data_IF_148201854500
#
_entry.id   IF_148201854500
#
_cell.length_a   1.000
_cell.length_b   1.000
_cell.length_c   1.000
_cell.angle_alpha   90.00
_cell.angle_beta   90.00
_cell.angle_gamma   90.00
#
_symmetry.space_group_name_H-M   'P 1'
#
loop_
_entity.id
_entity.type
_entity.pdbx_description
1 polymer ?
#
# COMPACT_ATOMS: atom_id res chain seq x y z
N UNK A 1 0.52 -2.70 -4.85
CA UNK A 1 1.86 -2.64 -5.56
C UNK A 1 1.60 -3.94 -6.65
N UNK A 2 2.46 -2.97 -8.09
CA UNK A 2 2.11 -3.17 -9.20
C UNK A 2 3.21 -4.38 -9.48
N UNK A 3 3.75 -5.32 -10.67
CA UNK A 3 4.83 -6.14 -10.41
C UNK A 3 5.87 -6.04 -10.84
N UNK A 4 6.49 -4.42 -10.91
CA UNK A 4 7.67 -3.93 -11.44
C UNK A 4 7.68 -3.79 -10.03
N UNK A 5 7.17 -2.94 -9.36
CA UNK A 5 7.37 -2.32 -7.79
C UNK A 5 7.92 -4.10 -7.22
N UNK A 6 7.45 -4.90 -6.89
CA UNK A 6 7.35 -6.04 -6.59
C UNK A 6 8.58 -6.74 -7.12
N UNK A 7 8.98 -7.15 -8.56
CA UNK A 7 10.29 -7.01 -8.79
C UNK A 7 11.68 -6.12 -8.36
N UNK A 8 11.62 -4.97 -8.26
CA UNK A 8 12.01 -4.04 -7.48
C UNK A 8 12.38 -4.12 -6.37
N UNK A 9 11.63 -4.62 -5.64
CA UNK A 9 11.59 -4.78 -4.56
C UNK A 9 12.54 -6.18 -3.78
N UNK A 10 11.94 -7.37 -4.86
CA UNK A 10 12.96 -8.43 -4.29
C UNK A 10 14.15 -8.63 -5.02
N UNK A 11 15.04 -7.17 -5.31
CA UNK A 11 16.01 -7.25 -5.69
C UNK A 11 16.95 -6.25 -4.81
N UNK A 12 16.18 -5.94 -3.42
CA UNK A 12 16.35 -5.59 -2.27
C UNK A 12 16.58 -4.46 -2.23
N UNK A 13 16.07 -3.45 -3.02
CA UNK A 13 15.41 -2.23 -2.95
C UNK A 13 14.42 -1.81 -1.92
N UNK A 14 15.06 -0.69 -1.29
CA UNK A 14 13.37 -0.20 -0.46
C UNK A 14 12.23 -0.15 -1.04
N UNK A 15 10.88 -0.27 -0.32
CA UNK A 15 9.84 -0.16 -0.95
C UNK A 15 9.77 1.21 -1.33
N UNK A 16 9.78 2.04 -1.19
CA UNK A 16 10.20 3.82 -1.12
C UNK A 16 10.96 3.84 -2.38
N UNK A 17 11.84 3.46 -3.06
CA UNK A 17 12.79 3.61 -3.82
C UNK A 17 12.05 2.33 -5.25
N UNK A 18 11.39 1.39 -4.96
CA UNK A 18 10.72 0.52 -5.40
C UNK A 18 9.66 1.19 -6.48
N UNK A 19 9.09 1.58 -5.44
CA UNK A 19 7.43 2.93 -5.90
C UNK A 19 7.99 3.90 -7.08
N UNK A 20 9.13 4.76 -6.49
CA UNK A 20 9.43 6.21 -7.33
C UNK A 20 10.16 5.69 -8.21
N UNK A 21 11.58 4.01 -8.71
CA UNK A 21 11.90 3.92 -9.66
C UNK A 21 11.18 4.08 -10.89
N UNK A 22 10.16 3.51 -10.86
CA UNK A 22 9.23 2.92 -12.21
C UNK A 22 8.82 4.35 -13.06
N UNK A 23 8.54 5.50 -11.80
CA UNK A 23 7.99 6.91 -11.97
C UNK A 23 9.21 7.46 -12.61
N UNK A 24 10.39 7.62 -12.14
CA UNK A 24 11.44 8.14 -12.61
C UNK A 24 12.01 7.57 -14.14
N UNK A 25 12.13 6.09 -14.35
CA UNK A 25 12.38 5.66 -15.75
C UNK A 25 11.06 6.30 -16.83
N UNK A 26 10.24 6.31 -16.18
CA UNK A 26 8.82 6.92 -17.27
C UNK A 26 9.41 8.40 -18.05
N UNK A 27 9.90 9.06 -16.91
CA UNK A 27 10.05 10.39 -17.76
C UNK A 27 11.47 10.67 -17.97
N UNK A 28 12.42 9.21 -17.96
CA UNK A 28 13.28 9.07 -18.84
C UNK A 28 13.29 8.77 -20.34
N UNK A 29 12.25 7.85 -20.22
CA UNK A 29 11.84 6.93 -21.64
C UNK A 29 11.04 7.98 -22.48
N UNK A 30 10.19 9.25 -21.44
CA UNK A 30 9.67 10.26 -22.51
C UNK A 30 10.73 11.18 -22.94
N UNK A 31 11.46 11.76 -22.29
CA UNK A 31 12.54 12.28 -22.36
C UNK A 31 13.94 11.86 -23.46
N UNK A 32 13.97 10.47 -23.77
CA UNK A 32 14.72 9.75 -24.75
C UNK A 32 13.82 9.97 -25.99
N UNK A 33 12.46 9.29 -25.87
CA UNK A 33 11.59 9.45 -27.11
C UNK A 33 11.39 11.33 -27.46
N UNK A 34 11.37 11.87 -26.68
CA UNK A 34 11.68 13.61 -27.18
C UNK A 34 12.50 13.85 -27.95
N UNK A 35 13.95 13.87 -27.21
CA UNK A 35 15.12 13.70 -28.27
C UNK A 35 15.38 13.14 -29.57
N UNK A 36 14.84 11.52 -29.56
CA UNK A 36 14.71 11.31 -30.97
C UNK A 36 13.98 11.97 -31.70
N UNK A 37 12.85 12.43 -31.28
CA UNK A 37 11.84 13.42 -31.88
C UNK A 37 12.54 14.81 -33.25
N UNK A 38 13.19 15.47 -31.56
CA UNK A 38 13.65 17.07 -31.88
C UNK A 38 15.00 16.25 -32.87
N UNK A 39 16.09 14.95 -33.20
CA UNK A 39 16.91 14.90 -33.35
C UNK A 39 16.41 14.42 -35.13
N UNK A 40 15.00 14.10 -35.24
CA UNK A 40 15.34 13.31 -36.86
C UNK A 40 13.79 13.89 -36.86
N UNK A 41 12.85 14.33 -36.97
CA UNK A 41 11.58 15.11 -36.90
C UNK A 41 12.19 16.49 -38.28
N UNK A 42 11.20 16.37 -39.18
CA UNK A 42 10.81 17.66 -40.07
C UNK A 42 9.92 18.50 -39.68
N UNK A 43 9.35 18.70 -38.44
CA UNK A 43 8.52 19.57 -38.08
C UNK A 43 8.83 20.61 -37.66
N UNK A 44 7.55 21.91 -37.76
CA UNK A 44 8.63 23.47 -38.06
C UNK A 44 7.85 23.78 -36.95
N UNK A 45 8.69 24.51 -35.88
CA UNK A 45 8.54 25.25 -35.40
C UNK A 45 7.23 24.89 -33.37
N UNK A 46 6.64 25.58 -33.66
CA UNK A 46 5.40 25.27 -32.42
C UNK A 46 4.79 23.97 -32.89
N UNK A 47 4.80 23.60 -34.37
CA UNK A 47 4.45 21.68 -34.02
C UNK A 47 5.21 20.91 -33.70
N UNK A 48 6.51 21.05 -33.69
CA UNK A 48 7.36 20.04 -33.08
C UNK A 48 7.31 20.09 -31.64
N UNK A 49 7.77 21.52 -31.18
CA UNK A 49 6.97 21.60 -29.39
C UNK A 49 6.02 20.90 -28.76
N UNK A 50 5.04 20.79 -29.74
CA UNK A 50 3.71 20.71 -29.17
C UNK A 50 3.77 19.06 -29.16
N UNK A 51 4.42 18.76 -29.79
CA UNK A 51 3.93 17.02 -29.98
C UNK A 51 5.53 16.74 -29.37
N UNK A 52 7.11 16.95 -28.69
CA UNK A 52 7.98 17.22 -27.71
C UNK A 52 7.10 16.99 -26.58
N UNK A 53 6.56 18.15 -26.04
CA UNK A 53 5.97 18.12 -24.69
C UNK A 53 4.62 17.26 -24.55
N UNK A 54 3.86 16.82 -25.48
CA UNK A 54 3.15 15.65 -25.23
C UNK A 54 3.80 14.16 -25.34
N UNK A 55 5.08 13.79 -25.98
CA UNK A 55 5.58 12.56 -25.40
C UNK A 55 6.24 12.49 -24.77
N UNK A 56 6.91 13.51 -23.89
CA UNK A 56 7.74 14.25 -22.97
C UNK A 56 6.64 13.44 -21.61
N UNK A 57 5.21 14.19 -21.70
CA UNK A 57 4.83 14.13 -20.30
C UNK A 57 3.65 12.66 -20.87
N UNK A 58 3.62 12.03 -21.75
CA UNK A 58 2.36 10.97 -21.94
C UNK A 58 2.88 9.72 -21.36
N UNK A 59 4.87 8.94 -21.39
CA UNK A 59 4.32 7.98 -20.41
C UNK A 59 4.45 8.05 -18.77
N UNK A 60 4.49 9.00 -18.58
CA UNK A 60 4.52 9.20 -16.87
C UNK A 60 2.85 9.40 -16.81
N UNK A 61 2.30 10.27 -17.32
CA UNK A 61 1.11 10.22 -17.47
C UNK A 61 0.28 8.79 -17.65
N UNK A 62 0.40 8.08 -18.40
CA UNK A 62 -0.31 6.34 -18.82
C UNK A 62 0.08 5.77 -17.54
N UNK A 63 1.85 5.44 -17.09
CA UNK A 63 1.85 5.20 -15.80
C UNK A 63 1.13 5.63 -14.72
N UNK A 64 1.00 6.42 -14.34
CA UNK A 64 0.58 7.60 -13.41
C UNK A 64 -1.28 6.67 -13.31
N UNK A 65 -1.75 7.00 -14.11
CA UNK A 65 -3.09 6.94 -14.41
C UNK A 65 -3.96 5.09 -13.91
N UNK A 66 -2.27 4.13 -14.16
CA UNK A 66 -2.13 3.04 -14.02
C UNK A 66 -2.25 2.74 -12.75
N UNK A 67 -1.18 3.59 -12.27
CA UNK A 67 -0.35 3.43 -10.68
C UNK A 67 -0.71 4.47 -10.42
N UNK A 68 -1.40 4.97 -9.65
CA UNK A 68 -1.38 6.25 -9.11
C UNK A 68 -0.80 6.04 -7.67
N UNK A 69 -0.08 7.59 -7.39
CA UNK A 69 0.82 7.80 -5.94
C UNK A 69 -0.03 8.38 -5.01
N UNK A 70 -0.50 7.55 -4.18
CA UNK A 70 -1.49 8.16 -3.19
C UNK A 70 -0.83 8.73 -2.32
N UNK A 71 -1.75 9.55 -1.52
CA UNK A 71 -1.08 10.30 -0.04
C UNK A 71 -0.14 9.48 0.83
N UNK A 72 -0.48 8.41 1.23
CA UNK A 72 0.22 7.42 1.92
C UNK A 72 1.58 7.17 1.08
N UNK A 73 1.65 7.27 0.40
CA UNK A 73 2.52 6.80 -0.16
C UNK A 73 3.95 8.15 0.02
N UNK A 74 3.40 9.28 0.31
CA UNK A 74 4.24 10.62 0.32
C UNK A 74 4.70 11.25 1.99
N UNK A 75 3.53 11.01 2.45
CA UNK A 75 2.91 11.44 3.83
C UNK A 75 2.56 10.25 4.79
N UNK A 76 3.35 10.47 6.21
CA UNK A 76 2.48 9.77 7.05
C UNK A 76 1.51 10.14 7.51
N UNK A 77 0.71 9.68 7.28
CA UNK A 77 -1.13 9.96 7.34
C UNK A 77 -1.52 9.14 8.76
N UNK A 78 -0.89 8.49 9.45
CA UNK A 78 -0.86 7.77 10.48
C UNK A 78 -1.81 8.95 11.65
N UNK A 79 -2.90 8.03 12.59
CA UNK A 79 -3.22 8.93 13.89
C UNK A 79 -3.21 7.46 14.92
N UNK A 80 -3.24 8.44 15.81
CA UNK A 80 -3.09 7.66 17.06
C UNK A 80 -4.77 7.91 17.98
N UNK A 81 -4.94 6.95 18.47
CA UNK A 81 -5.93 6.67 19.42
C UNK A 81 -6.05 6.37 20.65
N UNK A 82 -6.52 6.69 21.91
CA UNK A 82 -6.65 5.88 22.85
C UNK A 82 -7.70 4.80 22.78
N UNK A 83 -7.61 3.77 23.34
CA UNK A 83 -8.41 2.53 23.38
C UNK A 83 -7.71 1.56 24.13
N UNK A 84 -9.04 0.98 24.81
CA UNK A 84 -9.07 0.20 26.02
C UNK A 84 -8.92 -1.53 25.52
N UNK A 85 -9.39 -1.19 24.32
CA UNK A 85 -8.37 -2.60 23.16
C UNK A 85 -7.40 -3.56 24.15
N UNK A 86 -7.34 -4.80 24.09
CA UNK A 86 -6.16 -5.66 25.07
C UNK A 86 -5.81 -6.02 23.67
N UNK A 87 -4.13 -5.26 23.77
CA UNK A 87 -3.20 -5.80 22.22
C UNK A 87 -1.78 -6.51 22.55
N UNK A 88 -1.26 -7.50 21.81
CA UNK A 88 -0.26 -7.80 21.90
C UNK A 88 1.02 -7.27 22.04
N UNK A 89 1.52 -7.50 23.37
CA UNK A 89 2.73 -7.21 23.98
C UNK A 89 4.22 -6.57 22.75
N UNK A 90 4.44 -7.95 21.54
CA UNK A 90 5.17 -7.92 20.71
C UNK A 90 4.79 -6.69 19.65
N UNK A 91 5.51 -6.21 19.07
CA UNK A 91 5.25 -5.41 17.91
C UNK A 91 4.93 -6.31 16.74
N UNK A 92 3.60 -5.73 16.26
CA UNK A 92 2.79 -6.52 15.45
C UNK A 92 1.52 -5.52 15.07
N UNK A 93 1.71 -6.22 13.05
CA UNK A 93 0.89 -5.19 12.35
C UNK A 93 -0.63 -5.80 12.33
N UNK A 94 -1.52 -5.39 12.63
CA UNK A 94 -2.89 -5.82 12.70
C UNK A 94 -3.88 -5.52 11.86
N UNK A 95 -4.43 -6.19 11.05
CA UNK A 95 -5.23 -5.52 9.77
C UNK A 95 -6.93 -6.15 10.26
N UNK A 96 -7.42 -4.37 10.57
CA UNK A 96 -9.34 -5.18 11.19
C UNK A 96 -9.69 -5.18 9.77
N UNK A 97 -10.37 -5.85 9.15
CA UNK A 97 -11.55 -6.09 8.31
C UNK A 97 -12.81 -6.73 8.29
N UNK A 98 -13.79 -6.12 7.47
CA UNK A 98 -15.07 -6.32 7.41
C UNK A 98 -15.63 -6.98 6.19
N UNK A 99 -16.06 -8.44 6.83
CA UNK A 99 -16.60 -9.44 6.05
C UNK A 99 -17.65 -8.35 4.72
N UNK A 100 -17.70 -9.09 3.84
CA UNK A 100 -18.18 -8.55 2.22
C UNK A 100 -17.51 -6.82 1.71
N UNK A 101 -16.46 -6.32 2.59
CA UNK A 101 -15.97 -5.16 1.85
C UNK A 101 -14.79 -5.52 0.84
N UNK A 102 -14.88 -5.48 -0.38
CA UNK A 102 -13.44 -5.47 -1.17
C UNK A 102 -12.74 -4.73 -1.20
N UNK A 103 -12.22 -3.71 -0.21
CA UNK A 103 -10.79 -3.67 -0.06
C UNK A 103 -10.32 -4.88 1.21
N UNK A 104 -11.16 -4.98 2.09
CA UNK A 104 -10.20 -5.71 2.98
C UNK A 104 -10.10 -7.16 2.48
N UNK A 105 -11.11 -7.64 1.27
CA UNK A 105 -10.30 -8.79 0.70
C UNK A 105 -9.04 -8.39 -0.33
N UNK A 106 -8.75 -7.14 -0.84
CA UNK A 106 -7.49 -7.24 -1.51
C UNK A 106 -6.28 -6.68 -0.63
N UNK A 107 -6.51 -6.19 1.10
CA UNK A 107 -5.44 -6.19 1.82
C UNK A 107 -4.77 -7.69 2.21
N UNK A 108 -5.15 -8.80 1.93
CA UNK A 108 -4.88 -9.90 1.90
C UNK A 108 -3.94 -10.31 1.06
N UNK A 109 -3.69 -9.33 0.33
CA UNK A 109 -2.73 -9.95 -0.52
C UNK A 109 -1.73 -8.72 -0.29
N UNK A 110 -2.01 -7.49 -0.12
CA UNK A 110 -0.72 -6.73 0.79
C UNK A 110 -0.52 -7.30 1.94
N UNK A 111 -0.82 -8.12 3.11
CA UNK A 111 -0.15 -9.11 3.56
C UNK A 111 0.88 -9.63 3.51
N UNK A 112 -0.06 -10.77 2.71
CA UNK A 112 1.03 -11.55 2.22
C UNK A 112 2.40 -11.14 1.50
N UNK A 113 2.07 -10.24 0.79
CA UNK A 113 3.67 -9.22 0.50
C UNK A 113 4.33 -8.81 1.25
N UNK A 114 3.62 -7.86 2.56
CA UNK A 114 4.77 -7.53 3.45
C UNK A 114 5.01 -8.42 4.21
N UNK A 115 4.77 -9.53 4.45
CA UNK A 115 5.13 -10.73 5.56
C UNK A 115 6.42 -11.58 4.33
N UNK A 116 6.46 -11.41 3.04
CA UNK A 116 7.71 -11.91 2.92
C UNK A 116 9.02 -10.38 2.65
N UNK A 117 8.90 -9.82 3.05
CA UNK A 117 9.73 -8.73 3.01
C UNK A 117 10.26 -7.64 4.23
N UNK A 118 9.57 -8.63 5.28
CA UNK A 118 9.45 -7.73 6.68
C UNK A 118 8.86 -8.86 7.72
N UNK A 119 9.86 -8.96 8.87
CA UNK A 119 10.00 -9.91 9.77
C UNK A 119 8.69 -10.03 11.46
N UNK A 120 8.22 -8.37 11.08
CA UNK A 120 6.91 -8.03 11.79
C UNK A 120 6.03 -9.24 11.87
N UNK A 121 5.86 -9.24 13.65
CA UNK A 121 4.48 -10.13 13.40
C UNK A 121 2.98 -9.47 12.90
N UNK A 122 2.01 -10.66 12.38
CA UNK A 122 1.31 -9.91 11.43
C UNK A 122 -0.10 -10.73 12.17
N UNK A 123 -0.92 -10.06 12.31
CA UNK A 123 -2.45 -10.43 12.69
C UNK A 123 -3.48 -9.53 11.72
N UNK A 124 -4.35 -10.65 11.66
CA UNK A 124 -5.75 -10.13 10.80
C UNK A 124 -6.92 -10.57 11.72
N UNK A 125 -7.68 -9.53 12.13
CA UNK A 125 -8.68 -8.94 13.15
C UNK A 125 -10.28 -8.71 12.52
N UNK A 126 -11.01 -10.30 12.36
CA UNK A 126 -12.39 -10.07 11.67
C UNK A 126 -13.14 -9.56 12.44
N UNK A 127 -14.06 -8.92 11.55
CA UNK A 127 -14.80 -8.52 12.81
C UNK A 127 -16.55 -8.76 11.95
N UNK A 128 -16.27 -10.02 12.81
CA UNK A 128 -17.75 -11.15 13.01
C UNK A 128 -17.53 -11.90 13.59
N UNK A 129 -18.40 -12.88 14.06
CA UNK A 129 -19.38 -14.02 14.96
C UNK A 129 -19.38 -15.19 13.81
N UNK A 130 -19.11 -15.31 12.74
CA UNK A 130 -19.42 -15.99 11.64
C UNK A 130 -18.19 -16.68 11.38
N UNK A 131 -17.84 -18.11 11.65
CA UNK A 131 -16.88 -18.91 11.18
C UNK A 131 -16.39 -19.22 9.73
N UNK A 132 -17.33 -18.70 8.86
CA UNK A 132 -17.74 -18.78 7.47
C UNK A 132 -16.45 -17.67 6.80
N UNK A 133 -17.00 -16.13 7.86
CA UNK A 133 -15.68 -15.17 7.48
C UNK A 133 -14.53 -15.38 7.63
N UNK A 134 -14.16 -15.95 8.94
CA UNK A 134 -13.31 -16.34 9.42
C UNK A 134 -12.17 -17.21 8.59
N UNK A 135 -12.88 -18.28 7.58
CA UNK A 135 -12.47 -19.53 7.27
C UNK A 135 -11.95 -18.70 5.79
N UNK A 136 -12.73 -18.07 5.86
CA UNK A 136 -12.73 -16.91 3.94
C UNK A 136 -11.17 -15.86 4.21
N UNK A 137 -11.17 -15.45 5.46
CA UNK A 137 -9.99 -14.55 5.45
C UNK A 137 -8.57 -15.42 5.75
N UNK A 138 -8.72 -16.37 6.40
CA UNK A 138 -7.78 -17.54 6.68
C UNK A 138 -7.06 -18.02 5.75
N UNK A 139 -8.28 -18.32 4.90
CA UNK A 139 -7.47 -19.11 3.36
C UNK A 139 -6.77 -17.92 2.73
N UNK A 140 -7.15 -16.50 2.40
CA UNK A 140 -6.08 -16.01 1.77
C UNK A 140 -5.54 -14.86 2.55
N UNK A 141 -5.25 -14.46 3.57
CA UNK A 141 -3.93 -13.99 4.32
C UNK A 141 -2.72 -15.21 4.33
N UNK A 142 -3.03 -16.36 4.01
CA UNK A 142 -1.44 -17.11 4.13
C UNK A 142 -0.98 -17.44 5.51
N UNK A 143 0.07 -18.40 5.13
CA UNK A 143 0.77 -18.31 6.47
C UNK A 143 1.68 -17.60 7.22
N UNK A 144 1.67 -17.60 8.31
CA UNK A 144 2.72 -16.51 9.28
C UNK A 144 1.74 -15.12 9.18
N UNK A 145 0.45 -15.22 9.21
CA UNK A 145 -0.50 -14.05 10.03
C UNK A 145 -1.26 -14.88 10.77
N UNK A 146 -1.42 -14.40 11.47
CA UNK A 146 -2.31 -14.94 12.77
C UNK A 146 -4.08 -14.23 12.27
N UNK A 147 -5.14 -15.27 12.05
CA UNK A 147 -6.36 -15.10 11.51
C UNK A 147 -6.96 -15.03 12.53
N UNK A 148 -7.98 -14.40 13.35
CA UNK A 148 -9.26 -14.49 13.96
C UNK A 148 -9.77 -13.20 13.83
N UNK A 149 -11.02 -13.53 15.07
CA UNK A 149 -11.98 -12.64 15.73
C UNK A 149 -11.41 -11.62 16.17
N UNK A 150 -12.04 -10.72 15.95
CA UNK A 150 -11.87 -9.21 16.73
C UNK A 150 -12.41 -9.62 18.34
N UNK A 151 -11.50 -9.14 19.86
CA UNK A 151 -12.50 -10.32 21.03
C UNK A 151 -13.42 -8.86 21.64
N UNK A 152 -13.19 -7.84 21.17
CA UNK A 152 -13.99 -6.39 21.69
C UNK A 152 -13.89 -5.39 20.53
N UNK A 153 -15.14 -5.96 19.43
CA UNK A 153 -15.65 -5.53 18.36
C UNK A 153 -16.15 -3.92 18.17
N UNK A 154 -17.05 -3.39 19.10
CA UNK A 154 -17.28 -2.03 20.03
C UNK A 154 -15.70 -1.31 20.11
N UNK A 155 -14.71 -1.67 20.51
CA UNK A 155 -13.70 -0.92 21.06
C UNK A 155 -12.91 -1.18 19.67
N UNK A 156 -13.13 -1.83 18.85
CA UNK A 156 -12.13 -2.28 17.69
C UNK A 156 -12.97 -1.18 16.69
N UNK A 157 -14.11 -1.02 16.41
CA UNK A 157 -14.90 -0.31 15.53
C UNK A 157 -14.47 1.04 15.76
N UNK A 158 -14.25 1.25 17.16
CA UNK A 158 -14.08 2.74 17.07
C UNK A 158 -12.58 3.26 16.72
N UNK A 159 -11.50 2.54 16.46
CA UNK A 159 -10.46 2.77 15.79
C UNK A 159 -10.54 2.92 14.53
N UNK A 160 -11.61 1.96 14.10
CA UNK A 160 -11.83 2.16 12.24
C UNK A 160 -11.51 3.43 11.98
N UNK A 161 -12.30 3.99 13.07
CA UNK A 161 -13.20 5.38 12.31
C UNK A 161 -14.25 5.26 11.39
N UNK A 162 -15.00 3.98 11.47
CA UNK A 162 -15.50 3.72 10.21
C UNK A 162 -14.74 3.27 8.89
N UNK A 163 -13.72 3.32 8.33
CA UNK A 163 -13.00 3.17 7.32
C UNK A 163 -12.24 1.82 7.39
N UNK A 164 -12.50 0.88 5.95
CA UNK A 164 -11.94 -0.74 6.08
C UNK A 164 -11.13 -0.73 5.75
N UNK A 165 -10.16 -1.74 4.98
CA UNK A 165 -9.48 -1.95 6.09
C UNK A 165 -8.99 -1.05 7.25
N UNK A 166 -8.41 -1.37 8.19
CA UNK A 166 -7.89 -0.67 8.97
C UNK A 166 -6.62 -1.49 9.46
N UNK A 167 -5.29 -0.41 9.25
CA UNK A 167 -4.22 -0.91 9.69
C UNK A 167 -3.73 -0.22 11.20
N UNK A 168 -3.31 -1.15 12.54
CA UNK A 168 -2.85 -0.82 13.21
C UNK A 168 -1.35 -1.07 13.71
N UNK A 169 -0.52 -0.36 13.91
CA UNK A 169 0.83 -1.12 14.48
C UNK A 169 0.47 -0.90 15.91
N UNK A 170 0.78 -2.01 16.69
CA UNK A 170 1.01 -2.25 17.96
C UNK A 170 2.47 -2.63 18.92
N UNK A 171 2.97 -2.35 19.59
CA UNK A 171 4.16 -2.46 20.62
C UNK A 171 3.81 -2.29 21.83
N UNK A 172 4.16 -3.25 22.86
CA UNK A 172 4.31 -3.10 24.03
C UNK A 172 2.92 -3.06 24.45
N UNK A 173 2.10 -3.19 24.00
CA UNK A 173 0.33 -3.61 24.80
C UNK A 173 -0.39 -2.12 24.12
N UNK A 174 0.68 -1.34 23.70
CA UNK A 174 -0.53 -0.33 23.02
C UNK A 174 -0.40 0.34 21.60
N UNK A 175 -1.68 0.63 21.06
CA UNK A 175 -1.94 1.04 19.67
C UNK A 175 -0.50 2.39 19.20
N UNK A 176 0.12 2.18 18.67
CA UNK A 176 1.43 3.15 17.67
C UNK A 176 1.26 3.89 17.39
N UNK A 177 0.71 3.53 16.01
CA UNK A 177 0.07 3.92 14.76
C UNK A 177 -1.31 3.27 14.30
N UNK A 178 -2.16 4.04 13.90
CA UNK A 178 -3.10 3.33 13.30
C UNK A 178 -3.29 4.11 11.24
N UNK A 179 -3.32 3.64 10.21
CA UNK A 179 -4.10 3.95 8.96
C UNK A 179 -5.21 3.59 8.80
N UNK A 180 -5.72 4.08 7.69
CA UNK A 180 -6.81 3.67 6.88
C UNK A 180 -6.59 3.36 5.34
N UNK A 181 -7.29 2.60 4.76
CA UNK A 181 -6.81 1.81 3.11
C UNK A 181 -6.38 2.90 2.64
N UNK A 182 -6.44 3.82 2.45
CA UNK A 182 -5.95 5.00 1.17
C UNK A 182 -4.88 5.71 1.98
N UNK A 183 -4.47 5.46 3.46
CA UNK A 183 -3.10 6.25 3.68
C UNK A 183 -1.87 5.07 4.31
N UNK A 184 -2.84 3.81 4.26
CA UNK A 184 -1.65 3.10 4.52
C UNK A 184 -0.55 2.52 3.35
N UNK A 185 -0.20 3.38 2.93
CA UNK A 185 1.10 3.58 1.85
C UNK A 185 2.62 2.93 2.28
N UNK A 186 3.20 3.17 1.18
CA UNK A 186 4.85 3.35 0.81
C UNK A 186 5.63 3.55 2.70
N UNK A 187 5.11 4.67 2.67
CA UNK A 187 5.85 5.07 4.41
C UNK A 187 5.51 4.20 5.43
N UNK A 188 4.26 4.14 5.39
CA UNK A 188 3.85 2.91 6.58
C UNK A 188 4.41 1.91 6.99
N UNK A 189 4.49 0.88 5.62
CA UNK A 189 5.57 -0.07 5.26
C UNK A 189 7.14 0.38 5.63
N UNK A 190 7.57 1.10 5.58
CA UNK A 190 9.09 1.28 6.25
C UNK A 190 8.92 1.43 8.09
N UNK A 191 8.13 1.89 8.38
CA UNK A 191 8.05 1.65 9.87
C UNK A 191 7.76 0.58 10.42
N UNK A 192 7.66 -0.39 9.67
CA UNK A 192 7.29 -1.98 10.29
C UNK A 192 8.85 -2.65 10.51
N UNK A 193 9.75 -2.25 9.73
CA UNK A 193 11.36 -2.39 10.06
C UNK A 193 11.54 -2.16 11.43
#
# INVERSE_FOLDING_TARGET
MNTLEIFLSDLGLSFTLARMLPYLAMVGIGGVLAGLILKHSKMNGWKLWTVVLLVLVHPFTIYFALFPIYQGDLMDLSYTQSSKVIFPESKTLIVVALPGCQYCVESTQQMKYIRKHTDIQMAYWVISNDQSDLKFFSNRVGRGVLCQFATDIPGVMRLTQGSFPTYLLVENGKLIKAWHNDTFGVRAIADLD
#
